data_IF_126936117708
#
_entry.id   IF_126936117708
#
_cell.length_a   1.000
_cell.length_b   1.000
_cell.length_c   1.000
_cell.angle_alpha   90.00
_cell.angle_beta   90.00
_cell.angle_gamma   90.00
#
_symmetry.space_group_name_H-M   'P 1'
#
loop_
_entity.id
_entity.type
_entity.pdbx_description
1 polymer ?
#
# COMPACT_ATOMS: atom_id res chain seq x y z
N UNK A 1 -4.96 -23.46 -8.36
CA UNK A 1 -3.84 -24.08 -8.86
C UNK A 1 -2.58 -23.32 -9.37
N UNK A 2 -2.32 -22.92 -10.38
CA UNK A 2 -1.14 -22.04 -11.40
C UNK A 2 -1.01 -20.70 -10.53
N UNK A 3 -1.42 -20.20 -9.36
CA UNK A 3 -0.90 -18.94 -8.97
C UNK A 3 -0.54 -19.75 -7.82
N UNK A 4 -1.10 -20.54 -7.01
CA UNK A 4 -0.72 -20.77 -5.71
C UNK A 4 1.20 -21.79 -5.97
N UNK A 5 0.96 -22.53 -6.71
CA UNK A 5 2.67 -22.96 -6.93
C UNK A 5 3.29 -22.25 -7.95
N UNK A 6 3.09 -20.73 -8.27
CA UNK A 6 4.53 -20.07 -8.85
C UNK A 6 4.37 -19.42 -7.51
N UNK A 7 3.71 -18.91 -6.59
CA UNK A 7 4.07 -18.44 -5.06
C UNK A 7 5.47 -19.16 -3.94
N UNK A 8 4.65 -20.85 -3.81
CA UNK A 8 5.81 -21.58 -4.09
C UNK A 8 6.77 -21.86 -4.44
N UNK A 9 7.07 -21.90 -5.54
CA UNK A 9 8.08 -21.61 -6.17
C UNK A 9 9.41 -20.51 -6.54
N UNK A 10 8.59 -19.41 -6.41
CA UNK A 10 9.20 -18.36 -5.56
C UNK A 10 10.03 -17.88 -4.50
N UNK A 11 8.93 -18.40 -3.85
CA UNK A 11 9.56 -18.44 -2.13
C UNK A 11 10.19 -19.42 -1.72
N UNK A 12 10.34 -20.84 -2.59
CA UNK A 12 11.39 -21.50 -2.60
C UNK A 12 12.71 -21.19 -2.93
N UNK A 13 12.70 -20.82 -4.39
CA UNK A 13 13.80 -20.63 -5.02
C UNK A 13 14.54 -18.67 -4.57
N UNK A 14 13.89 -18.18 -3.84
CA UNK A 14 14.36 -16.82 -2.99
C UNK A 14 14.64 -17.34 -1.80
N UNK A 15 13.92 -18.41 -1.03
CA UNK A 15 14.86 -18.62 0.16
C UNK A 15 16.12 -19.61 0.24
N UNK A 16 16.49 -20.13 -0.80
CA UNK A 16 17.78 -20.91 -1.17
C UNK A 16 18.74 -19.83 -1.51
N UNK A 17 18.28 -18.55 -2.54
CA UNK A 17 19.20 -17.64 -2.52
C UNK A 17 19.33 -16.72 -1.46
N UNK A 18 18.96 -16.59 -0.53
CA UNK A 18 19.58 -16.18 0.82
C UNK A 18 19.96 -16.72 1.79
N UNK A 19 19.60 -17.82 1.52
CA UNK A 19 20.49 -19.36 1.94
C UNK A 19 22.16 -19.43 1.63
N UNK A 20 21.98 -19.65 0.24
CA UNK A 20 23.42 -19.18 -0.70
C UNK A 20 24.57 -18.11 -0.62
N UNK A 21 23.61 -17.13 -0.41
CA UNK A 21 24.00 -15.53 0.36
C UNK A 21 24.85 -15.37 1.46
N UNK A 22 24.02 -15.94 1.89
CA UNK A 22 23.83 -16.19 3.95
C UNK A 22 25.40 -16.90 3.78
N UNK A 23 26.06 -18.17 3.51
CA UNK A 23 26.40 -18.83 3.64
C UNK A 23 27.63 -18.31 2.86
N UNK A 24 27.89 -17.84 1.48
CA UNK A 24 29.40 -17.21 0.99
C UNK A 24 29.12 -15.83 1.95
N UNK A 25 28.49 -14.91 2.08
CA UNK A 25 28.55 -13.60 2.88
C UNK A 25 29.40 -13.96 4.25
N UNK A 26 28.88 -15.25 4.81
CA UNK A 26 29.82 -15.38 5.81
C UNK A 26 31.60 -16.19 6.08
N UNK A 27 31.72 -16.48 5.01
CA UNK A 27 32.83 -16.89 4.50
C UNK A 27 33.65 -15.77 3.92
N UNK A 28 32.87 -14.54 3.28
CA UNK A 28 34.12 -13.71 2.80
C UNK A 28 34.31 -12.59 3.95
N UNK A 29 32.98 -12.96 5.44
CA UNK A 29 33.34 -11.78 6.44
C UNK A 29 34.90 -12.67 7.56
N UNK A 30 34.47 -14.18 7.31
CA UNK A 30 35.64 -14.51 7.80
C UNK A 30 37.06 -14.48 7.71
N UNK A 31 37.12 -14.40 5.91
CA UNK A 31 38.24 -13.99 5.00
C UNK A 31 38.65 -12.48 5.46
N UNK A 32 37.57 -11.82 5.96
CA UNK A 32 38.18 -10.30 5.84
C UNK A 32 38.68 -9.46 4.51
N UNK A 33 39.03 -8.23 4.62
CA UNK A 33 39.85 -7.74 3.41
C UNK A 33 40.86 -8.17 2.85
N UNK A 34 40.85 -9.13 1.82
CA UNK A 34 42.06 -9.40 1.30
C UNK A 34 41.95 -8.95 -0.59
N UNK A 35 43.38 -8.57 -0.90
CA UNK A 35 43.28 -8.07 -2.06
C UNK A 35 44.60 -8.55 -2.74
N UNK A 36 44.03 -8.90 -4.23
CA UNK A 36 45.09 -9.63 -4.87
C UNK A 36 45.79 -8.20 -6.17
N UNK A 37 46.43 -7.51 -4.79
CA UNK A 37 47.35 -6.50 -5.03
C UNK A 37 47.46 -4.98 -6.07
N UNK A 38 47.04 -4.35 -4.94
CA UNK A 38 47.59 -2.99 -5.81
C UNK A 38 48.63 -2.21 -5.22
N UNK A 39 49.70 -1.46 -5.47
CA UNK A 39 51.24 -1.15 -5.06
C UNK A 39 50.83 -0.21 -3.70
N UNK A 40 49.62 0.68 -3.12
CA UNK A 40 49.56 1.09 -2.16
C UNK A 40 48.51 0.30 -1.17
N UNK A 41 47.68 -1.14 -0.95
CA UNK A 41 47.15 -1.64 -0.02
C UNK A 41 48.20 -2.32 0.23
N UNK A 42 48.08 -2.59 1.56
CA UNK A 42 48.51 -3.65 2.31
C UNK A 42 47.27 -4.36 2.79
N UNK A 43 46.93 -5.01 1.49
CA UNK A 43 45.85 -6.39 2.02
C UNK A 43 47.07 -7.72 2.20
N UNK A 44 46.18 -8.82 3.11
CA UNK A 44 46.66 -9.93 2.73
C UNK A 44 46.45 -10.87 1.57
N UNK A 45 47.15 -11.43 1.11
CA UNK A 45 46.97 -12.15 -0.46
C UNK A 45 45.56 -13.61 0.28
N UNK A 46 44.95 -13.20 -0.89
CA UNK A 46 43.25 -13.54 -0.86
C UNK A 46 43.75 -15.89 -0.82
N UNK A 47 43.15 -16.42 0.48
CA UNK A 47 42.97 -17.91 0.10
C UNK A 47 42.60 -18.27 -1.44
N UNK A 48 42.68 -19.38 -2.23
CA UNK A 48 42.69 -19.88 -3.24
C UNK A 48 41.30 -20.13 -2.61
N UNK A 49 40.34 -19.72 -4.00
CA UNK A 49 38.48 -20.49 -3.64
C UNK A 49 37.98 -19.24 -3.30
N UNK A 50 38.24 -18.25 -2.78
CA UNK A 50 37.61 -16.92 -2.69
C UNK A 50 36.78 -16.03 -3.48
N UNK A 51 37.50 -16.19 -5.24
CA UNK A 51 36.75 -16.03 -6.04
C UNK A 51 35.24 -17.22 -6.27
N UNK A 52 35.05 -18.16 -5.98
CA UNK A 52 34.21 -19.03 -5.70
C UNK A 52 33.29 -18.13 -4.90
N UNK A 53 33.75 -18.25 -3.46
CA UNK A 53 32.49 -17.62 -2.27
C UNK A 53 31.84 -16.34 -2.65
N UNK A 54 32.52 -15.36 -3.47
CA UNK A 54 32.28 -14.41 -3.74
C UNK A 54 31.20 -14.70 -5.05
N UNK A 55 31.38 -15.12 -6.07
CA UNK A 55 30.58 -15.51 -7.00
C UNK A 55 29.44 -16.46 -6.37
N UNK A 56 29.05 -17.22 -5.36
CA UNK A 56 28.20 -17.60 -4.81
C UNK A 56 27.29 -16.77 -3.90
N UNK A 57 28.20 -15.92 -3.61
CA UNK A 57 27.31 -14.98 -2.89
C UNK A 57 26.76 -14.24 -3.90
N UNK A 58 26.56 -13.72 -4.55
CA UNK A 58 26.63 -12.66 -5.48
C UNK A 58 25.25 -13.83 -6.47
N UNK A 59 25.62 -15.56 -7.07
CA UNK A 59 24.65 -16.26 -7.37
C UNK A 59 23.00 -16.14 -6.54
N UNK A 60 23.56 -16.39 -5.52
CA UNK A 60 22.21 -16.23 -4.02
C UNK A 60 21.57 -14.84 -3.64
N UNK A 61 22.18 -13.56 -3.97
CA UNK A 61 21.69 -12.62 -3.80
C UNK A 61 20.68 -12.02 -5.16
N UNK A 62 21.49 -12.59 -6.69
CA UNK A 62 20.53 -12.68 -7.71
C UNK A 62 19.29 -13.97 -7.60
N UNK A 63 19.32 -14.82 -7.22
CA UNK A 63 18.41 -15.86 -7.12
C UNK A 63 17.71 -14.93 -6.15
N UNK A 64 17.69 -14.67 -5.27
CA UNK A 64 16.80 -14.09 -3.84
C UNK A 64 15.95 -12.68 -4.75
N UNK A 65 16.36 -12.08 -4.79
CA UNK A 65 15.98 -11.04 -6.57
C UNK A 65 15.12 -11.34 -6.98
N UNK A 66 15.39 -12.54 -8.38
CA UNK A 66 14.62 -13.36 -8.90
C UNK A 66 13.38 -13.91 -8.19
N UNK A 67 13.20 -14.00 -7.13
CA UNK A 67 12.25 -14.91 -6.18
C UNK A 67 11.22 -13.62 -5.80
N UNK A 68 11.72 -12.23 -5.48
CA UNK A 68 10.95 -11.32 -5.13
C UNK A 68 10.12 -10.84 -6.59
N UNK A 69 11.10 -10.80 -7.62
CA UNK A 69 10.77 -10.36 -9.25
C UNK A 69 9.37 -11.07 -9.49
N UNK A 70 9.48 -12.21 -9.50
CA UNK A 70 8.80 -13.51 -9.92
C UNK A 70 7.35 -13.47 -9.13
N UNK A 71 7.48 -13.04 -7.60
CA UNK A 71 6.21 -13.07 -7.20
C UNK A 71 4.82 -12.26 -7.40
N UNK A 72 3.90 -12.90 -7.88
CA UNK A 72 2.56 -12.08 -8.48
C UNK A 72 2.44 -10.71 -8.03
N UNK A 73 2.54 -10.63 -6.40
CA UNK A 73 2.25 -9.12 -5.91
C UNK A 73 3.14 -8.38 -5.30
N UNK A 74 4.82 -8.63 -5.77
CA UNK A 74 6.09 -7.98 -5.70
C UNK A 74 5.87 -7.07 -3.86
N UNK A 75 4.87 -6.06 -3.59
CA UNK A 75 4.50 -5.20 -2.82
C UNK A 75 3.17 -4.50 -2.12
N UNK A 76 2.40 -5.07 -3.35
CA UNK A 76 1.05 -4.50 -3.26
C UNK A 76 -0.06 -5.33 -2.53
N UNK A 77 0.68 -5.95 -1.75
CA UNK A 77 -0.08 -6.91 -1.00
C UNK A 77 0.25 -7.94 -0.15
N UNK A 78 0.04 -8.53 0.51
CA UNK A 78 0.55 -9.09 1.61
C UNK A 78 0.82 -10.33 0.84
N UNK A 79 2.38 -10.85 0.46
CA UNK A 79 2.40 -12.04 -0.46
C UNK A 79 3.91 -12.72 -0.20
N UNK A 80 4.18 -13.56 -1.15
CA UNK A 80 6.11 -14.01 -1.19
C UNK A 80 7.25 -12.77 -1.06
N UNK A 81 6.75 -11.79 -1.88
CA UNK A 81 8.01 -10.86 -2.13
C UNK A 81 8.28 -10.15 -0.84
N UNK A 82 7.09 -9.51 0.21
CA UNK A 82 7.36 -9.14 1.27
C UNK A 82 8.04 -10.16 2.36
N UNK A 83 7.30 -11.16 2.51
CA UNK A 83 8.54 -12.18 3.01
C UNK A 83 9.67 -12.78 2.62
N UNK A 84 10.29 -12.77 1.56
CA UNK A 84 11.60 -12.64 1.32
C UNK A 84 12.34 -11.41 1.19
N UNK A 85 11.80 -10.18 0.86
CA UNK A 85 11.90 -9.28 1.70
C UNK A 85 12.20 -8.99 3.41
N UNK A 86 11.37 -9.37 4.01
CA UNK A 86 11.44 -8.72 5.51
C UNK A 86 12.60 -10.12 5.92
N UNK A 87 12.96 -11.47 5.22
CA UNK A 87 13.75 -12.52 5.75
C UNK A 87 14.57 -12.26 5.39
N UNK A 88 15.18 -11.80 4.40
CA UNK A 88 16.59 -11.53 3.21
C UNK A 88 17.34 -10.09 4.01
N UNK A 89 16.98 -9.16 4.64
CA UNK A 89 17.11 -8.05 5.00
C UNK A 89 16.95 -8.19 6.59
N UNK A 90 15.89 -8.14 7.27
CA UNK A 90 15.60 -8.36 8.40
C UNK A 90 16.50 -9.69 8.98
N UNK A 91 16.17 -11.02 8.72
CA UNK A 91 17.00 -12.72 8.96
C UNK A 91 17.94 -12.11 8.70
N UNK A 92 18.68 -11.34 7.80
CA UNK A 92 20.45 -11.53 7.39
C UNK A 92 20.78 -10.54 8.29
N UNK A 93 20.28 -9.30 8.90
CA UNK A 93 20.88 -8.17 9.14
C UNK A 93 21.05 -8.90 11.00
N UNK A 94 20.05 -9.51 11.04
CA UNK A 94 19.99 -10.43 12.52
C UNK A 94 20.97 -11.47 12.28
N UNK A 95 21.25 -12.02 11.55
CA UNK A 95 22.15 -13.52 11.74
C UNK A 95 23.83 -12.67 11.62
N UNK A 96 23.79 -11.54 10.73
CA UNK A 96 25.22 -10.67 11.26
C UNK A 96 25.16 -9.92 12.42
N UNK A 97 24.55 -9.46 13.21
CA UNK A 97 24.45 -9.17 14.23
C UNK A 97 24.54 -10.22 15.46
N UNK A 98 24.07 -11.40 15.51
CA UNK A 98 24.44 -12.53 16.04
C UNK A 98 25.94 -13.21 16.03
N UNK A 99 25.97 -13.12 14.53
CA UNK A 99 28.03 -13.77 14.63
C UNK A 99 28.66 -12.48 15.08
N UNK A 100 28.10 -11.20 15.18
CA UNK A 100 29.10 -9.95 15.48
C UNK A 100 29.71 -10.17 17.05
N UNK A 101 28.05 -10.64 17.65
CA UNK A 101 28.09 -11.02 19.10
C UNK A 101 28.65 -12.42 19.55
N UNK A 102 28.55 -13.34 18.47
CA UNK A 102 29.20 -14.70 19.20
C UNK A 102 30.98 -15.00 18.87
N UNK A 103 31.15 -14.36 17.35
CA UNK A 103 32.37 -14.86 17.49
C UNK A 103 33.25 -13.64 18.13
N UNK A 104 34.03 -13.43 19.56
CA UNK A 104 34.79 -12.50 19.45
C UNK A 104 36.58 -12.18 18.79
N UNK A 105 36.51 -13.57 18.18
CA UNK A 105 37.92 -13.31 17.39
C UNK A 105 37.70 -12.81 16.08
N UNK A 106 36.65 -12.04 15.87
CA UNK A 106 36.34 -11.60 14.44
C UNK A 106 37.32 -9.98 14.58
N UNK A 107 37.87 -9.93 13.06
CA UNK A 107 38.65 -8.35 12.69
C UNK A 107 37.97 -7.46 12.96
N UNK A 108 38.68 -6.09 13.95
CA UNK A 108 37.62 -4.88 14.22
C UNK A 108 37.03 -4.88 13.24
N UNK A 109 37.59 -4.70 11.59
CA UNK A 109 37.20 -3.98 10.54
C UNK A 109 36.20 -4.71 10.37
N UNK A 110 35.58 -6.66 10.28
CA UNK A 110 34.35 -7.18 9.56
C UNK A 110 33.55 -6.89 10.81
N UNK A 111 34.13 -6.52 12.52
CA UNK A 111 33.07 -6.55 13.10
C UNK A 111 32.19 -5.22 13.15
N UNK A 112 32.84 -3.95 12.89
CA UNK A 112 32.40 -2.40 12.23
C UNK A 112 31.91 -3.26 11.24
N UNK A 113 32.13 -3.53 9.63
CA UNK A 113 31.28 -3.54 8.68
C UNK A 113 30.25 -4.08 9.08
N UNK A 114 30.05 -5.25 9.93
CA UNK A 114 28.74 -6.11 9.85
C UNK A 114 27.85 -5.71 10.92
N UNK A 115 28.59 -5.19 11.78
CA UNK A 115 27.48 -4.08 12.73
C UNK A 115 26.64 -2.78 11.94
N UNK A 116 27.24 -1.86 10.79
CA UNK A 116 26.58 -1.43 10.09
C UNK A 116 25.72 -1.95 9.09
N UNK A 117 26.03 -2.93 8.53
CA UNK A 117 24.93 -3.33 7.28
C UNK A 117 24.23 -4.14 8.48
N UNK A 118 24.01 -4.93 9.77
CA UNK A 118 22.63 -4.97 10.56
C UNK A 118 21.96 -3.55 10.75
N UNK A 119 22.60 -2.82 11.79
CA UNK A 119 21.88 -1.14 11.77
C UNK A 119 21.02 -0.88 11.10
N UNK A 120 21.15 -1.12 9.54
CA UNK A 120 20.82 -0.54 8.15
C UNK A 120 19.95 -1.76 7.70
N UNK A 121 20.04 -3.43 7.84
CA UNK A 121 19.20 -3.86 7.13
C UNK A 121 17.90 -4.55 8.45
N UNK A 122 18.08 -4.13 9.76
CA UNK A 122 17.10 -4.70 10.40
C UNK A 122 15.78 -3.75 9.86
N UNK A 123 15.97 -2.66 10.39
CA UNK A 123 15.24 -1.33 10.14
C UNK A 123 14.70 -1.57 9.24
N UNK A 124 15.23 -2.18 7.39
CA UNK A 124 14.70 -1.34 6.28
C UNK A 124 14.07 -3.37 6.05
N UNK A 125 14.13 -3.99 7.11
CA UNK A 125 12.88 -5.32 6.37
C UNK A 125 11.87 -5.38 7.55
N UNK A 126 12.18 -4.85 8.81
CA UNK A 126 11.44 -4.56 9.90
C UNK A 126 10.11 -3.95 9.41
N UNK A 127 10.33 -2.38 8.69
CA UNK A 127 9.16 -1.67 8.42
C UNK A 127 7.92 -2.43 7.17
N UNK A 128 8.97 -3.17 6.48
CA UNK A 128 8.33 -3.74 5.46
C UNK A 128 7.17 -5.03 6.01
N UNK A 129 7.95 -5.86 6.92
CA UNK A 129 7.44 -7.03 7.76
C UNK A 129 6.07 -6.31 8.61
N UNK A 130 6.73 -5.45 9.12
CA UNK A 130 4.78 -4.91 10.12
C UNK A 130 4.00 -4.69 9.36
N UNK A 131 4.47 -4.13 8.27
CA UNK A 131 2.91 -3.61 7.08
C UNK A 131 2.25 -4.54 6.59
N UNK A 132 3.01 -6.02 6.17
CA UNK A 132 2.63 -7.04 5.95
C UNK A 132 2.33 -7.70 7.16
N UNK A 133 2.30 -8.13 8.09
CA UNK A 133 1.75 -8.44 9.37
C UNK A 133 0.38 -7.59 9.42
N UNK A 134 0.47 -6.31 9.83
CA UNK A 134 -0.48 -5.45 9.67
C UNK A 134 -1.42 -5.60 8.97
N UNK A 135 -1.29 -6.22 7.47
CA UNK A 135 -2.30 -6.52 6.05
C UNK A 135 -2.68 -7.54 6.11
N UNK A 136 -1.72 -8.65 6.92
CA UNK A 136 -2.42 -10.19 6.97
C UNK A 136 -3.93 -10.51 7.94
N UNK A 137 -3.65 -9.43 9.49
CA UNK A 137 -4.04 -9.27 10.84
C UNK A 137 -5.27 -8.53 9.96
N UNK A 138 -5.20 -7.36 9.35
CA UNK A 138 -6.47 -6.96 8.96
C UNK A 138 -7.88 -7.84 7.85
N UNK A 139 -6.72 -8.35 7.10
CA UNK A 139 -7.62 -9.27 5.78
C UNK A 139 -8.24 -10.48 6.63
N UNK A 140 -7.41 -11.18 7.81
CA UNK A 140 -8.52 -12.36 8.35
C UNK A 140 -9.45 -11.66 9.43
N UNK A 141 -9.12 -10.07 9.71
CA UNK A 141 -10.45 -9.75 10.69
C UNK A 141 -11.39 -9.18 9.92
N UNK A 142 -11.67 -8.65 8.27
CA UNK A 142 -12.23 -8.50 7.52
C UNK A 142 -13.35 -9.93 6.97
N UNK A 143 -13.17 -10.49 6.95
CA UNK A 143 -13.84 -11.91 5.91
C UNK A 143 -14.95 -12.55 7.18
N UNK A 144 -14.51 -12.34 8.77
CA UNK A 144 -15.48 -12.98 9.13
C UNK A 144 -17.41 -12.32 9.91
N UNK A 145 -17.06 -10.98 8.74
CA UNK A 145 -18.31 -10.27 8.89
C UNK A 145 -19.44 -9.80 8.24
N UNK A 146 -19.17 -10.93 6.91
CA UNK A 146 -19.44 -10.80 5.48
C UNK A 146 -20.31 -12.39 5.54
N UNK A 147 -20.20 -12.99 5.93
CA UNK A 147 -20.99 -14.79 5.83
C UNK A 147 -22.07 -14.56 6.72
N UNK A 148 -22.47 -13.86 7.51
CA UNK A 148 -23.74 -13.96 8.45
C UNK A 148 -24.74 -13.14 7.40
N UNK A 149 -24.71 -12.91 6.24
CA UNK A 149 -25.91 -12.35 5.59
C UNK A 149 -26.63 -13.09 4.26
N UNK A 150 -26.05 -14.55 4.32
CA UNK A 150 -26.52 -15.17 3.02
C UNK A 150 -27.36 -16.69 3.36
N UNK A 151 -28.30 -16.68 4.72
CA UNK A 151 -28.93 -18.26 4.51
C UNK A 151 -30.03 -17.46 4.94
N UNK A 152 -31.38 -17.59 4.33
CA UNK A 152 -33.03 -17.26 4.80
C UNK A 152 -33.34 -16.21 4.30
N UNK A 153 -34.39 -16.12 3.14
CA UNK A 153 -35.81 -15.47 3.11
C UNK A 153 -36.11 -15.52 1.95
N UNK A 154 -35.94 -16.15 0.81
CA UNK A 154 -36.86 -16.12 -0.14
C UNK A 154 -38.29 -16.05 0.33
N UNK A 155 -39.03 -14.71 0.36
CA UNK A 155 -40.54 -14.29 0.04
C UNK A 155 -41.05 -12.83 -0.03
N UNK A 156 -41.15 -12.44 -0.91
CA UNK A 156 -42.25 -11.14 -1.10
C UNK A 156 -41.71 -10.01 -0.62
N UNK A 157 -41.47 -9.31 -1.10
CA UNK A 157 -42.06 -7.94 -2.21
C UNK A 157 -42.23 -6.74 -0.23
N UNK A 158 -41.07 -5.82 -0.38
CA UNK A 158 -41.24 -4.80 0.35
C UNK A 158 -39.81 -4.11 0.07
N UNK A 159 -40.03 -2.78 -0.51
CA UNK A 159 -38.30 -2.20 -0.42
C UNK A 159 -38.20 -1.26 1.20
N UNK A 160 -37.58 -2.28 2.07
CA UNK A 160 -37.15 -2.05 3.40
C UNK A 160 -35.53 -1.55 3.06
N UNK A 161 -35.75 -0.17 2.96
CA UNK A 161 -34.77 1.17 3.73
C UNK A 161 -34.07 0.35 4.82
N UNK A 162 -32.61 -0.47 4.87
CA UNK A 162 -32.52 -0.67 6.08
C UNK A 162 -31.08 -0.21 6.37
N UNK A 163 -30.63 0.83 6.78
CA UNK A 163 -28.74 1.46 7.20
C UNK A 163 -28.04 0.41 8.07
N UNK A 164 -27.05 0.17 7.83
CA UNK A 164 -26.26 -0.45 7.96
C UNK A 164 -25.07 0.48 8.59
N UNK A 165 -24.60 0.03 9.61
CA UNK A 165 -23.32 0.91 10.21
C UNK A 165 -22.14 1.20 9.75
N UNK A 166 -22.16 1.53 8.61
CA UNK A 166 -20.61 1.90 7.88
C UNK A 166 -20.21 3.38 8.22
N UNK A 167 -20.12 3.52 9.25
CA UNK A 167 -20.38 5.95 9.40
C UNK A 167 -18.68 5.63 9.61
N UNK A 168 -18.01 4.91 9.51
CA UNK A 168 -16.69 4.99 9.98
C UNK A 168 -16.09 4.81 8.16
N UNK A 169 -16.31 3.56 7.06
CA UNK A 169 -15.12 3.63 5.84
C UNK A 169 -15.79 5.04 5.10
N UNK A 170 -17.59 5.68 5.20
CA UNK A 170 -17.61 6.83 4.26
C UNK A 170 -17.06 8.16 4.72
N UNK A 171 -16.89 8.90 5.52
CA UNK A 171 -15.62 9.83 5.59
C UNK A 171 -14.05 9.72 5.05
N UNK A 172 -13.60 8.44 5.11
CA UNK A 172 -12.30 8.45 4.69
C UNK A 172 -12.56 7.99 2.79
N UNK A 173 -13.92 7.29 2.92
CA UNK A 173 -13.69 7.79 1.13
C UNK A 173 -14.00 8.68 0.25
N UNK A 174 -14.61 9.77 1.53
CA UNK A 174 -15.13 11.57 0.88
C UNK A 174 -14.51 12.33 1.02
N UNK A 175 -13.28 11.89 1.94
CA UNK A 175 -11.89 12.41 2.03
C UNK A 175 -11.05 12.05 1.04
N UNK A 176 -10.97 11.11 0.33
CA UNK A 176 -10.16 10.59 -0.45
C UNK A 176 -10.82 11.45 -2.36
N UNK A 177 -11.91 11.58 -2.36
CA UNK A 177 -12.69 12.04 -2.94
C UNK A 177 -12.70 13.72 -3.01
N UNK A 178 -12.27 14.76 -2.40
CA UNK A 178 -12.10 15.84 -1.46
C UNK A 178 -10.45 16.05 -2.00
N UNK A 179 -9.87 15.28 -2.00
CA UNK A 179 -8.51 15.37 -2.25
C UNK A 179 -8.39 15.32 -3.82
N UNK A 180 -8.44 14.31 -4.24
CA UNK A 180 -8.90 14.27 -5.85
C UNK A 180 -9.68 15.35 -6.54
N UNK A 181 -10.39 16.26 -5.94
CA UNK A 181 -11.11 17.31 -6.37
C UNK A 181 -9.93 18.33 -6.26
N UNK A 182 -9.28 18.11 -5.14
CA UNK A 182 -7.86 19.25 -4.94
C UNK A 182 -6.51 18.96 -6.20
N UNK A 183 -6.39 17.95 -6.31
CA UNK A 183 -5.36 17.80 -7.51
C UNK A 183 -6.14 17.85 -8.37
N UNK A 184 -6.95 17.79 -9.10
CA UNK A 184 -7.39 18.67 -10.32
C UNK A 184 -8.07 19.95 -10.49
N UNK A 185 -7.58 21.06 -9.23
CA UNK A 185 -7.88 22.26 -9.28
C UNK A 185 -9.41 22.10 -9.79
N UNK A 186 -9.96 21.47 -9.18
CA UNK A 186 -11.67 22.07 -9.23
C UNK A 186 -11.95 22.53 -7.88
N UNK A 187 -11.37 22.55 -7.24
CA UNK A 187 -11.70 23.33 -5.67
C UNK A 187 -10.32 23.97 -5.34
N UNK A 188 -11.05 25.36 -5.08
CA UNK A 188 -10.20 26.34 -4.10
C UNK A 188 -9.46 25.77 -2.41
N UNK A 189 -8.67 26.48 -1.76
CA UNK A 189 -7.72 25.59 -0.85
C UNK A 189 -9.27 25.82 0.25
N UNK A 190 -9.77 27.30 -0.12
CA UNK A 190 -10.76 27.90 0.84
C UNK A 190 -12.40 26.84 0.90
N UNK A 191 -12.55 26.80 -0.66
CA UNK A 191 -13.48 25.39 -0.94
C UNK A 191 -13.21 24.03 -0.07
N UNK A 192 -12.11 23.97 -0.35
CA UNK A 192 -11.35 22.22 0.10
C UNK A 192 -11.58 22.26 1.87
N UNK A 193 -11.03 23.47 2.78
CA UNK A 193 -11.58 23.14 3.59
C UNK A 193 -12.71 23.74 4.67
N UNK A 194 -13.73 24.13 3.74
CA UNK A 194 -14.95 24.46 4.30
C UNK A 194 -15.39 22.98 4.27
N UNK A 195 -15.37 22.19 2.91
CA UNK A 195 -15.91 20.56 2.83
C UNK A 195 -15.76 19.58 3.82
N UNK A 196 -14.43 19.94 4.24
CA UNK A 196 -13.92 19.12 5.49
C UNK A 196 -13.99 19.67 6.75
N UNK A 197 -14.34 20.59 7.20
CA UNK A 197 -15.14 21.14 8.29
C UNK A 197 -16.40 20.72 7.83
N UNK A 198 -17.19 20.81 6.94
CA UNK A 198 -18.59 19.96 7.10
C UNK A 198 -18.72 18.56 7.59
N UNK A 199 -17.90 17.93 6.81
CA UNK A 199 -17.69 16.23 7.11
C UNK A 199 -17.09 16.16 8.91
N UNK A 200 -16.21 16.92 9.26
CA UNK A 200 -15.88 16.86 10.60
C UNK A 200 -17.05 17.31 11.58
N UNK A 201 -18.17 17.99 11.37
CA UNK A 201 -19.17 18.25 11.91
C UNK A 201 -19.98 17.51 11.71
N UNK A 202 -20.16 16.62 11.04
CA UNK A 202 -21.28 15.83 11.05
C UNK A 202 -21.06 14.40 12.03
N UNK A 203 -22.15 15.19 13.49
CA UNK A 203 -22.06 14.29 14.18
C UNK A 203 -22.65 13.25 14.45
N UNK A 204 -22.00 11.69 14.79
CA UNK A 204 -22.46 10.63 15.06
C UNK A 204 -23.31 10.40 15.59
N UNK A 205 -24.31 10.86 16.69
CA UNK A 205 -24.97 10.63 17.13
C UNK A 205 -26.51 11.83 17.10
N UNK A 206 -26.32 12.27 16.10
CA UNK A 206 -27.80 14.09 16.02
C UNK A 206 -28.55 13.48 14.97
N UNK A 207 -30.05 13.73 15.03
CA UNK A 207 -31.10 12.87 14.06
C UNK A 207 -30.27 13.56 13.02
N UNK A 208 -30.16 12.87 11.99
CA UNK A 208 -29.28 13.55 10.64
C UNK A 208 -30.72 13.81 9.81
N UNK A 209 -29.98 15.06 9.89
CA UNK A 209 -30.72 16.13 8.18
C UNK A 209 -30.37 15.27 7.40
N UNK A 210 -30.85 14.77 6.38
CA UNK A 210 -30.58 14.86 5.17
C UNK A 210 -29.71 15.60 4.06
N UNK A 211 -28.48 16.06 4.58
CA UNK A 211 -27.89 16.62 4.24
C UNK A 211 -27.20 16.00 2.79
N UNK A 212 -28.03 16.76 1.38
CA UNK A 212 -27.38 16.75 0.92
C UNK A 212 -25.91 16.47 0.43
N UNK A 213 -25.36 15.32 -0.08
CA UNK A 213 -24.12 14.93 -0.20
C UNK A 213 -23.54 15.55 -1.13
N UNK A 214 -22.47 17.30 -0.51
CA UNK A 214 -22.37 18.19 -1.36
C UNK A 214 -21.41 17.66 -1.79
N UNK A 215 -20.35 16.95 -1.34
CA UNK A 215 -18.50 16.28 -2.12
C UNK A 215 -19.33 15.43 -3.61
N UNK A 216 -20.68 14.65 -3.00
CA UNK A 216 -21.46 13.72 -4.32
C UNK A 216 -21.29 14.54 -5.47
N UNK A 217 -22.08 15.94 -4.87
CA UNK A 217 -22.73 16.63 -5.88
C UNK A 217 -21.48 17.51 -6.90
N UNK A 218 -20.84 17.68 -6.08
CA UNK A 218 -19.43 18.66 -6.42
C UNK A 218 -18.54 17.70 -7.62
N UNK A 219 -18.47 16.42 -7.29
CA UNK A 219 -17.79 15.30 -8.22
C UNK A 219 -19.26 15.01 -9.38
N UNK A 220 -19.84 15.07 -9.34
CA UNK A 220 -21.08 14.88 -10.87
C UNK A 220 -20.79 16.37 -11.38
N UNK A 221 -20.59 17.77 -10.86
CA UNK A 221 -20.71 18.63 -11.68
C UNK A 221 -19.30 19.06 -12.21
N UNK A 222 -17.92 18.20 -11.75
CA UNK A 222 -16.83 18.07 -12.93
C UNK A 222 -16.62 17.24 -13.37
N UNK A 223 -17.56 15.86 -13.49
CA UNK A 223 -17.85 15.05 -14.29
C UNK A 223 -18.30 15.45 -15.83
N UNK A 224 -19.29 16.42 -15.42
CA UNK A 224 -20.38 16.90 -16.22
C UNK A 224 -19.59 17.80 -16.76
N UNK A 225 -18.58 18.85 -16.11
CA UNK A 225 -17.42 19.70 -17.55
C UNK A 225 -16.50 18.81 -17.75
N UNK A 226 -16.28 18.18 -17.23
CA UNK A 226 -14.96 17.07 -18.18
C UNK A 226 -15.57 16.68 -19.35
N UNK A 227 -16.85 16.19 -19.62
CA UNK A 227 -17.54 15.67 -20.91
C UNK A 227 -18.28 16.77 -21.78
N UNK A 228 -17.99 18.14 -21.38
CA UNK A 228 -17.96 19.48 -22.26
C UNK A 228 -19.64 19.71 -22.25
N UNK A 229 -20.02 19.25 -21.49
CA UNK A 229 -21.98 19.10 -20.66
C UNK A 229 -22.10 20.56 -20.21
N UNK A 230 -21.21 21.31 -19.68
CA UNK A 230 -21.36 22.61 -18.60
C UNK A 230 -20.05 23.37 -19.29
N UNK A 231 -20.37 24.44 -19.24
CA UNK A 231 -19.52 25.76 -19.87
C UNK A 231 -18.38 25.84 -18.25
N UNK A 232 -17.33 26.67 -18.48
CA UNK A 232 -16.75 26.54 -16.96
C UNK A 232 -17.68 27.81 -16.44
N UNK A 233 -18.48 28.90 -16.84
CA UNK A 233 -18.98 29.64 -15.81
C UNK A 233 -20.38 29.36 -15.21
N UNK A 234 -20.93 28.15 -15.92
CA UNK A 234 -21.82 27.44 -15.62
C UNK A 234 -21.49 26.56 -14.27
N UNK A 235 -20.64 26.05 -14.53
CA UNK A 235 -19.79 25.03 -13.41
C UNK A 235 -19.85 26.14 -12.15
N UNK A 236 -19.35 26.73 -12.13
CA UNK A 236 -19.17 27.83 -11.03
C UNK A 236 -20.45 28.19 -10.78
N UNK A 237 -21.25 28.86 -11.02
CA UNK A 237 -22.56 29.21 -10.69
C UNK A 237 -22.88 27.88 -10.08
N UNK A 238 -23.14 27.07 -10.47
CA UNK A 238 -23.37 25.46 -10.09
C UNK A 238 -22.41 25.54 -8.85
N UNK A 239 -21.29 24.95 -8.57
CA UNK A 239 -20.09 25.05 -7.71
C UNK A 239 -21.00 26.03 -6.46
N UNK A 240 -21.15 27.25 -6.52
CA UNK A 240 -21.29 28.09 -5.63
C UNK A 240 -22.54 27.75 -5.08
N UNK A 241 -24.12 27.59 -6.10
CA UNK A 241 -25.01 27.50 -5.48
C UNK A 241 -25.20 26.09 -3.92
N UNK A 242 -24.65 24.39 -4.95
CA UNK A 242 -24.21 23.74 -3.80
C UNK A 242 -23.59 24.13 -2.35
N UNK A 243 -22.77 25.04 -2.74
CA UNK A 243 -21.40 24.70 -1.46
C UNK A 243 -22.39 25.95 -0.75
N UNK A 244 -23.55 26.57 -0.73
CA UNK A 244 -24.16 27.75 -0.23
C UNK A 244 -25.56 26.50 0.14
N UNK A 245 -25.05 25.23 0.08
CA UNK A 245 -26.11 24.39 1.06
C UNK A 245 -27.89 24.56 0.32
N UNK A 246 -27.70 25.28 -1.51
CA UNK A 246 -29.35 25.37 -1.81
C UNK A 246 -29.57 24.02 -2.17
N UNK A 247 -30.52 23.70 -1.97
CA UNK A 247 -31.26 22.66 -2.74
C UNK A 247 -31.50 23.26 -4.19
N UNK A 248 -30.62 22.18 -4.93
CA UNK A 248 -30.71 22.23 -6.51
C UNK A 248 -32.14 21.74 -6.75
N UNK A 249 -32.68 22.90 -6.91
CA UNK A 249 -34.73 22.19 -6.51
C UNK A 249 -34.77 21.72 -8.04
N UNK A 250 -35.25 20.17 -8.30
CA UNK A 250 -35.78 19.74 -9.15
C UNK A 250 -36.79 20.37 -9.91
N UNK A 251 -37.32 21.66 -9.46
CA UNK A 251 -38.16 22.30 -10.46
C UNK A 251 -38.07 22.39 -11.56
N UNK A 252 -36.60 22.37 -12.26
CA UNK A 252 -36.02 21.90 -13.59
C UNK A 252 -36.53 20.97 -14.43
N UNK A 253 -36.67 19.82 -13.76
CA UNK A 253 -37.11 18.56 -13.80
C UNK A 253 -38.67 18.46 -14.26
N UNK A 254 -39.36 19.14 -13.26
CA UNK A 254 -40.72 19.38 -13.46
C UNK A 254 -41.22 19.71 -14.59
N UNK A 255 -40.30 21.10 -15.06
CA UNK A 255 -40.87 21.74 -16.67
C UNK A 255 -40.69 20.77 -17.49
N UNK A 256 -39.81 19.67 -17.81
CA UNK A 256 -38.77 19.07 -19.26
C UNK A 256 -39.97 18.31 -18.86
N UNK A 257 -40.91 17.39 -17.55
CA UNK A 257 -41.85 16.24 -17.59
C UNK A 257 -43.15 17.23 -17.85
N UNK A 258 -43.80 18.16 -17.78
CA UNK A 258 -44.95 19.21 -18.48
C UNK A 258 -44.49 19.20 -19.98
N UNK A 259 -43.89 19.15 -20.31
CA UNK A 259 -43.40 19.59 -21.96
C UNK A 259 -44.08 18.61 -22.75
N UNK A 260 -43.20 17.17 -22.10
CA UNK A 260 -43.24 15.61 -22.81
C UNK A 260 -44.51 14.82 -22.46
N UNK A 261 -45.53 15.78 -21.56
CA UNK A 261 -47.01 14.95 -21.38
C UNK A 261 -48.03 16.22 -22.99
N UNK A 262 -47.32 17.11 -23.75
CA UNK A 262 -48.60 17.74 -23.90
C UNK A 262 -47.97 17.59 -25.10
N UNK A 263 -47.28 17.02 -25.62
CA UNK A 263 -46.85 16.45 -27.78
C UNK A 263 -47.55 15.11 -27.69
N UNK A 264 -48.97 14.50 -26.97
CA UNK A 264 -49.61 13.17 -27.19
C UNK A 264 -50.85 13.78 -27.09
#
# INVERSE_FOLDING_TARGET
MKTVARQIASLVTGLIGIVLLGIGLNQVLDIGSCSSGGSYVVARPCPEGSTGLFWLSMAGAIMWILGIIVSKQNFSGPGAGQVLWTVGFAGGGAALLVKVLTQPSMPPDARLGASIVAAVFIPMGLVVGIVGVVQLVRQRGGDGNSSRRTTGGARTGAPSRRGGPTDGSDSWSRLKVLNALRSMRVLTREEYDALKADLADSEPDGPRKPGVDRVALIRQLADQRSSGALSVEEFEARKRRVMRGERIDSSERSHRRIWSRSAR
#
